data_IF_876556962620
#
_entry.id   IF_876556962620
#
_cell.length_a   1.000
_cell.length_b   1.000
_cell.length_c   1.000
_cell.angle_alpha   90.00
_cell.angle_beta   90.00
_cell.angle_gamma   90.00
#
_symmetry.space_group_name_H-M   'P 1'
#
loop_
_entity.id
_entity.type
_entity.pdbx_description
1 polymer ?
#
# COMPACT_ATOMS: atom_id res chain seq x y z
N UNK A 1 -20.14 12.53 4.21
CA UNK A 1 -19.13 13.97 5.13
C UNK A 1 -17.87 13.35 3.98
N UNK A 2 -17.53 14.83 3.25
CA UNK A 2 -16.23 14.15 2.54
C UNK A 2 -14.78 13.93 3.65
N UNK A 3 -14.22 12.99 3.11
CA UNK A 3 -12.61 12.45 3.91
C UNK A 3 -11.82 13.57 3.72
N UNK A 4 -11.86 13.84 2.03
CA UNK A 4 -11.04 14.82 1.25
C UNK A 4 -11.00 16.14 0.76
N UNK A 5 -10.42 17.21 1.52
CA UNK A 5 -10.67 18.68 1.18
C UNK A 5 -10.37 18.86 -0.29
N UNK A 6 -11.36 20.22 -0.91
CA UNK A 6 -10.66 20.69 -2.00
C UNK A 6 -9.66 20.60 -2.70
N UNK A 7 -8.82 21.66 -1.59
CA UNK A 7 -7.00 21.53 -1.52
C UNK A 7 -6.50 20.48 -1.68
N UNK A 8 -6.63 18.69 -1.28
CA UNK A 8 -6.15 17.60 -1.38
C UNK A 8 -6.47 16.97 -3.13
N UNK A 9 -7.85 17.49 -3.14
CA UNK A 9 -8.20 17.03 -4.46
C UNK A 9 -7.70 17.94 -5.51
N UNK A 10 -7.67 18.51 -5.42
CA UNK A 10 -6.82 19.55 -6.52
C UNK A 10 -5.44 19.08 -6.51
N UNK A 11 -4.32 18.99 -4.99
CA UNK A 11 -2.88 18.42 -5.00
C UNK A 11 -2.90 17.43 -6.01
N UNK A 12 -3.85 16.12 -5.69
CA UNK A 12 -3.97 15.02 -6.35
C UNK A 12 -4.11 14.89 -7.80
N UNK A 13 -4.80 15.66 -8.44
CA UNK A 13 -5.01 16.22 -10.01
C UNK A 13 -3.83 17.03 -10.18
N UNK A 14 -3.25 17.38 -10.15
CA UNK A 14 -2.21 18.32 -10.53
C UNK A 14 -0.80 17.94 -10.62
N UNK A 15 -0.81 16.95 -9.20
CA UNK A 15 0.68 16.46 -8.99
C UNK A 15 0.51 14.51 -9.57
N UNK A 16 -0.54 14.12 -9.31
CA UNK A 16 -0.55 12.66 -9.31
C UNK A 16 -0.56 12.02 -8.20
N UNK A 17 -0.15 12.37 -7.23
CA UNK A 17 -0.39 11.73 -5.67
C UNK A 17 -0.66 12.43 -4.90
N UNK A 18 -1.07 11.83 -3.30
CA UNK A 18 -1.41 12.71 -2.59
C UNK A 18 -0.92 11.89 -1.28
N UNK A 19 -0.23 12.24 -0.48
CA UNK A 19 0.23 11.96 1.28
C UNK A 19 -0.93 12.35 2.14
N UNK A 20 -1.63 11.47 2.90
CA UNK A 20 -3.06 11.39 3.57
C UNK A 20 -2.81 10.85 4.89
N UNK A 21 -2.92 11.57 5.58
CA UNK A 21 -3.07 11.26 7.33
C UNK A 21 -4.32 11.14 8.37
N UNK A 22 -4.93 10.48 8.72
CA UNK A 22 -5.54 10.01 10.13
C UNK A 22 -6.93 9.10 9.38
N UNK A 23 -6.75 8.22 8.12
CA UNK A 23 -7.22 7.68 7.36
C UNK A 23 -7.93 6.53 7.85
N UNK A 24 -6.73 5.56 8.81
CA UNK A 24 -6.93 4.64 9.39
C UNK A 24 -6.55 5.00 10.77
N UNK A 25 -7.56 3.84 11.66
CA UNK A 25 -7.37 4.55 12.86
C UNK A 25 -6.25 3.16 13.30
N UNK A 26 -5.66 4.26 14.75
CA UNK A 26 -4.40 3.55 15.02
C UNK A 26 -4.43 2.52 16.03
N UNK A 27 -5.44 2.08 15.92
CA UNK A 27 -5.63 0.16 16.84
C UNK A 27 -5.92 -0.32 15.59
N UNK A 28 -6.04 -0.30 14.56
CA UNK A 28 -6.28 -1.00 13.31
C UNK A 28 -5.00 -1.15 12.70
N UNK A 29 -4.13 -0.05 12.38
CA UNK A 29 -2.51 -0.23 12.36
C UNK A 29 -1.87 -0.50 13.20
N UNK A 30 -1.66 -0.78 14.52
CA UNK A 30 -0.92 -1.46 15.18
C UNK A 30 -1.11 -3.38 15.40
N UNK A 31 -2.71 -3.41 14.86
CA UNK A 31 -2.96 -4.70 14.53
C UNK A 31 -2.31 -5.73 13.52
N UNK A 32 -2.90 -4.87 11.94
CA UNK A 32 -2.01 -4.60 10.96
C UNK A 32 -0.29 -5.27 11.04
N UNK A 33 0.49 -4.08 11.89
CA UNK A 33 2.12 -4.23 12.11
C UNK A 33 2.34 -5.55 12.63
N UNK A 34 1.34 -5.58 13.62
CA UNK A 34 1.64 -7.06 14.52
C UNK A 34 1.25 -8.64 13.44
N UNK A 35 0.45 -8.21 12.77
CA UNK A 35 0.36 -9.68 11.60
C UNK A 35 1.48 -9.28 10.53
N UNK A 36 2.04 -8.64 10.21
CA UNK A 36 3.01 -7.89 9.25
C UNK A 36 4.52 -8.89 10.06
N UNK A 37 4.51 -8.30 11.10
CA UNK A 37 5.82 -9.13 11.62
C UNK A 37 5.06 -10.52 12.35
N UNK A 38 4.16 -11.35 12.45
CA UNK A 38 4.10 -12.84 12.71
C UNK A 38 4.33 -13.34 11.47
N UNK A 39 3.04 -12.77 10.36
CA UNK A 39 3.74 -13.11 9.04
C UNK A 39 5.31 -13.47 8.18
N UNK A 40 6.02 -12.61 9.11
CA UNK A 40 7.36 -12.56 8.34
C UNK A 40 8.04 -13.74 9.72
N UNK A 41 7.23 -14.47 10.19
CA UNK A 41 7.76 -14.74 11.63
C UNK A 41 8.95 -14.56 12.45
N UNK A 42 9.24 -12.82 12.44
CA UNK A 42 9.50 -12.08 13.37
C UNK A 42 8.94 -11.59 14.60
N UNK A 43 9.76 -11.11 15.48
CA UNK A 43 9.26 -10.44 16.79
C UNK A 43 10.27 -9.35 16.60
N UNK A 44 9.60 -8.32 16.23
CA UNK A 44 9.88 -6.80 16.47
C UNK A 44 10.89 -5.98 17.79
N UNK A 45 10.24 -7.02 19.00
CA UNK A 45 11.38 -6.48 19.84
C UNK A 45 12.49 -7.36 20.37
N UNK A 46 12.80 -8.71 19.45
CA UNK A 46 13.73 -9.48 18.95
C UNK A 46 14.79 -9.88 18.03
N UNK A 47 15.85 -9.13 17.50
CA UNK A 47 16.94 -9.16 16.97
C UNK A 47 17.24 -10.46 15.96
N UNK A 48 17.19 -11.31 17.14
CA UNK A 48 17.33 -12.33 16.88
C UNK A 48 16.59 -13.35 15.63
N UNK A 49 15.14 -12.81 15.59
CA UNK A 49 14.18 -13.32 15.11
C UNK A 49 14.24 -12.54 13.42
N UNK A 50 15.03 -11.72 13.32
CA UNK A 50 15.01 -10.27 11.98
C UNK A 50 15.06 -11.21 10.60
N UNK A 51 15.86 -12.71 10.71
CA UNK A 51 16.89 -13.32 9.75
C UNK A 51 15.59 -14.55 9.28
N UNK A 52 14.24 -14.60 10.25
CA UNK A 52 13.80 -16.01 10.03
C UNK A 52 12.41 -15.91 9.34
N UNK A 53 12.99 -15.02 7.98
CA UNK A 53 11.92 -14.72 6.83
C UNK A 53 11.23 -16.06 6.58
N UNK A 54 9.48 -16.04 6.63
CA UNK A 54 8.40 -17.18 6.34
C UNK A 54 8.93 -17.36 5.08
N UNK A 55 8.43 -18.57 4.84
CA UNK A 55 8.91 -19.28 3.36
C UNK A 55 8.10 -19.10 2.38
N UNK A 56 6.75 -18.21 2.76
CA UNK A 56 5.92 -17.81 2.02
C UNK A 56 6.30 -16.01 1.58
N UNK A 57 7.38 -16.07 2.53
CA UNK A 57 7.82 -14.52 1.77
C UNK A 57 8.85 -14.84 0.69
N UNK A 58 8.62 -14.29 -0.44
CA UNK A 58 9.57 -13.97 -1.25
C UNK A 58 11.01 -13.01 -0.99
N UNK A 59 12.15 -13.72 -0.46
CA UNK A 59 12.84 -13.06 -0.19
C UNK A 59 14.15 -13.26 -1.57
N UNK A 60 13.57 -12.16 -2.41
CA UNK A 60 14.48 -12.35 -3.69
C UNK A 60 15.87 -11.64 -2.50
N UNK A 61 16.94 -12.92 -2.61
CA UNK A 61 18.34 -12.45 -2.15
C UNK A 61 18.83 -10.95 -2.37
N UNK A 62 18.60 -10.20 -3.08
CA UNK A 62 19.12 -8.86 -3.63
C UNK A 62 18.11 -7.48 -3.46
N UNK A 63 16.57 -7.81 -2.66
CA UNK A 63 16.12 -6.99 -1.97
C UNK A 63 16.16 -7.27 -0.39
N UNK A 64 16.83 -6.59 0.46
CA UNK A 64 17.00 -6.15 1.83
C UNK A 64 15.03 -6.13 2.41
N UNK A 65 14.12 -6.45 1.93
CA UNK A 65 13.12 -6.11 2.12
C UNK A 65 12.13 -7.11 2.27
N UNK A 66 11.62 -8.03 2.82
CA UNK A 66 11.21 -9.44 2.81
C UNK A 66 9.76 -8.81 1.86
N UNK A 67 9.00 -10.07 0.92
CA UNK A 67 7.72 -9.57 0.68
C UNK A 67 6.81 -10.17 0.50
N UNK A 68 5.72 -9.86 0.93
CA UNK A 68 4.10 -11.51 0.54
C UNK A 68 3.52 -10.47 -0.02
N UNK A 69 3.50 -10.80 -1.86
CA UNK A 69 2.72 -10.54 -2.59
C UNK A 69 1.16 -10.54 -2.25
N UNK A 70 0.58 -11.67 -2.08
CA UNK A 70 -0.91 -12.34 -1.71
C UNK A 70 -1.48 -12.39 0.03
N UNK A 71 -0.69 -11.53 0.55
CA UNK A 71 -1.26 -11.52 1.99
C UNK A 71 -3.27 -11.26 2.16
N UNK A 72 -3.78 -11.99 2.59
CA UNK A 72 -5.37 -11.84 3.20
C UNK A 72 -5.47 -11.98 4.53
N UNK A 73 -4.73 -11.85 5.62
CA UNK A 73 -4.44 -11.33 6.72
C UNK A 73 -5.87 -10.54 6.96
N UNK A 74 -6.83 -10.92 7.69
CA UNK A 74 -8.11 -10.21 8.35
C UNK A 74 -7.98 -8.62 8.95
N UNK A 75 -6.04 -8.71 9.30
CA UNK A 75 -5.65 -7.37 10.41
C UNK A 75 -5.09 -6.32 9.52
N UNK A 76 -4.84 -6.63 8.28
CA UNK A 76 -3.46 -5.95 7.18
C UNK A 76 -5.48 -5.45 6.70
N UNK A 77 -5.86 -6.19 5.77
CA UNK A 77 -6.87 -6.02 5.43
C UNK A 77 -8.24 -5.26 5.66
N UNK A 78 -8.19 -5.50 7.35
CA UNK A 78 -8.93 -4.39 7.96
C UNK A 78 -8.05 -2.86 7.94
N UNK A 79 -6.85 -2.35 7.35
CA UNK A 79 -6.40 -1.60 6.96
C UNK A 79 -7.36 -0.46 6.14
N UNK A 80 -8.04 -1.41 4.86
CA UNK A 80 -8.85 -0.49 4.28
C UNK A 80 -10.61 -0.04 4.64
N UNK A 81 -9.93 0.96 5.21
CA UNK A 81 -11.53 1.28 5.86
C UNK A 81 -12.25 2.07 5.56
N UNK A 82 -13.71 2.38 5.25
CA UNK A 82 -14.56 3.10 4.66
C UNK A 82 -14.21 4.45 4.45
N UNK A 83 -13.26 5.23 5.42
CA UNK A 83 -12.45 6.44 4.78
C UNK A 83 -11.29 6.59 4.11
N UNK A 84 -10.46 5.42 3.83
CA UNK A 84 -9.66 5.13 2.97
C UNK A 84 -10.55 4.83 1.04
N UNK A 85 -11.77 4.12 1.26
CA UNK A 85 -12.33 3.45 0.27
C UNK A 85 -13.22 5.00 -0.22
N UNK A 86 -13.94 5.69 0.96
CA UNK A 86 -14.49 6.97 0.42
C UNK A 86 -13.42 8.10 -0.29
N UNK A 87 -12.33 8.04 0.44
CA UNK A 87 -10.75 9.09 0.26
C UNK A 87 -10.43 8.40 -1.56
N UNK A 88 -10.76 7.65 -1.79
CA UNK A 88 -10.03 7.06 -2.95
C UNK A 88 -11.31 7.41 -4.18
N UNK A 89 -12.57 7.34 -3.79
CA UNK A 89 -13.85 7.77 -4.37
C UNK A 89 -13.72 9.16 -4.80
N UNK A 90 -13.41 10.02 -3.89
CA UNK A 90 -13.41 11.53 -4.14
C UNK A 90 -12.08 11.84 -4.76
N UNK A 91 -10.94 11.34 -4.50
CA UNK A 91 -9.49 11.49 -5.53
C UNK A 91 -9.97 11.31 -7.26
N UNK A 92 -10.73 10.33 -7.27
CA UNK A 92 -10.64 9.50 -8.88
C UNK A 92 -11.77 10.00 -9.51
N UNK A 93 -12.61 10.50 -8.66
CA UNK A 93 -14.43 10.86 -9.31
C UNK A 93 -15.02 9.08 -9.67
N UNK A 94 -14.22 8.11 -9.21
CA UNK A 94 -15.05 6.68 -9.22
C UNK A 94 -16.07 6.81 -8.41
N UNK A 95 -17.02 6.27 -8.70
CA UNK A 95 -18.44 6.07 -7.68
C UNK A 95 -17.96 5.14 -6.65
N UNK A 96 -18.05 5.26 -5.06
CA UNK A 96 -18.10 4.67 -4.33
C UNK A 96 -18.55 2.76 -4.22
N UNK A 97 -19.95 3.08 -4.71
CA UNK A 97 -19.87 1.46 -5.10
C UNK A 97 -19.22 0.75 -5.88
N UNK A 98 -18.07 1.31 -6.81
CA UNK A 98 -17.21 0.63 -7.56
C UNK A 98 -15.85 0.80 -6.80
N UNK A 99 -16.00 1.04 -5.80
CA UNK A 99 -14.39 0.83 -5.20
C UNK A 99 -14.79 -0.27 -4.14
N UNK A 100 -14.11 -0.72 -3.93
CA UNK A 100 -13.99 -2.28 -3.02
C UNK A 100 -12.65 -2.45 -2.21
N UNK A 101 -12.44 -2.74 -0.64
CA UNK A 101 -11.24 -3.06 -0.59
C UNK A 101 -10.51 -4.20 -1.37
N UNK A 102 -9.23 -4.25 -1.39
CA UNK A 102 -8.61 -5.82 -1.95
C UNK A 102 -9.11 -7.05 -0.91
N UNK A 103 -8.77 -7.90 -1.42
CA UNK A 103 -8.83 -9.20 -1.41
C UNK A 103 -7.65 -9.81 -0.87
N UNK A 104 -6.50 -9.54 -1.43
CA UNK A 104 -5.41 -9.52 -0.84
C UNK A 104 -4.19 -8.25 -1.12
N UNK A 105 -3.01 -8.14 -0.23
CA UNK A 105 -2.10 -6.93 -0.49
C UNK A 105 -0.61 -7.30 -0.47
N UNK A 106 0.09 -7.01 -1.50
CA UNK A 106 1.79 -7.03 -1.06
C UNK A 106 1.75 -6.06 -0.05
N UNK A 107 2.48 -7.10 0.73
CA UNK A 107 3.62 -6.55 2.42
C UNK A 107 4.93 -6.29 2.02
N UNK A 108 5.53 -5.07 2.28
CA UNK A 108 7.31 -4.90 2.53
C UNK A 108 7.41 -4.79 3.59
N UNK A 109 8.21 -5.39 3.87
CA UNK A 109 8.54 -4.81 5.59
C UNK A 109 10.88 -4.66 5.21
N UNK A 110 10.98 -3.36 5.60
CA UNK A 110 11.99 -2.61 5.26
C UNK A 110 12.70 -2.85 6.41
N UNK A 111 12.20 -2.81 7.97
CA UNK A 111 13.30 -2.95 8.84
C UNK A 111 13.57 -3.94 9.26
N UNK A 112 14.77 -4.02 10.09
CA UNK A 112 15.78 -3.04 10.46
C UNK A 112 16.72 -2.50 8.58
N UNK A 113 16.36 -1.31 8.19
CA UNK A 113 17.35 -1.32 7.15
C UNK A 113 18.73 -0.59 7.83
N UNK A 114 19.69 -1.08 7.65
CA UNK A 114 20.91 -0.19 7.83
C UNK A 114 21.83 0.39 6.49
N UNK A 115 22.14 1.53 6.40
CA UNK A 115 22.64 2.09 5.55
C UNK A 115 22.32 3.08 4.95
N UNK A 116 22.91 3.94 3.39
CA UNK A 116 21.92 4.79 2.87
C UNK A 116 20.84 4.01 2.05
N UNK A 117 19.35 5.34 1.53
CA UNK A 117 18.75 4.36 1.08
C UNK A 117 19.16 4.75 -0.04
N UNK A 118 18.36 3.46 -0.94
CA UNK A 118 18.78 3.49 -2.28
C UNK A 118 17.09 3.00 -2.98
N UNK A 119 17.14 3.49 -4.49
CA UNK A 119 15.50 3.03 -4.75
C UNK A 119 16.15 2.36 -5.96
N UNK A 120 15.07 1.84 -6.31
CA UNK A 120 14.78 0.80 -7.55
C UNK A 120 14.64 2.16 -9.15
N UNK A 121 15.45 1.87 -10.16
CA UNK A 121 14.83 2.73 -11.43
C UNK A 121 13.13 3.22 -11.28
N UNK A 122 13.07 3.99 -11.45
CA UNK A 122 11.98 4.73 -11.70
C UNK A 122 11.15 4.64 -12.41
N UNK A 123 9.58 3.90 -12.33
CA UNK A 123 8.96 3.14 -13.36
C UNK A 123 7.40 3.72 -13.12
N UNK A 124 6.37 3.25 -13.94
CA UNK A 124 5.33 3.40 -13.65
C UNK A 124 4.38 2.43 -12.86
N UNK A 125 3.97 1.75 -12.36
CA UNK A 125 3.08 0.36 -12.02
C UNK A 125 2.21 0.48 -13.00
N UNK A 126 2.03 -0.68 -13.75
CA UNK A 126 0.90 -1.33 -14.74
C UNK A 126 1.44 -1.16 -15.92
N UNK A 127 2.65 0.04 -16.06
CA UNK A 127 3.51 0.88 -17.11
C UNK A 127 3.43 -0.10 -18.63
N UNK A 128 3.72 -1.32 -18.51
CA UNK A 128 3.96 -2.72 -19.67
C UNK A 128 2.46 -2.97 -20.44
N UNK A 129 1.75 -2.43 -19.68
CA UNK A 129 0.23 -3.56 -20.19
C UNK A 129 -0.19 -2.61 -21.53
N UNK A 130 0.17 -2.45 -22.61
CA UNK A 130 -0.60 -2.15 -23.70
C UNK A 130 -2.06 -1.97 -23.86
N UNK A 131 -2.57 -2.93 -23.69
CA UNK A 131 -4.14 -2.73 -23.33
C UNK A 131 -4.54 -1.40 -22.58
N UNK A 132 -3.90 -1.03 -21.54
CA UNK A 132 -4.29 -0.27 -20.44
C UNK A 132 -4.02 1.07 -21.25
N UNK A 133 -2.97 1.29 -22.34
CA UNK A 133 -2.16 2.48 -22.33
C UNK A 133 -2.53 2.72 -23.71
N UNK A 134 -3.14 1.76 -24.42
CA UNK A 134 -3.36 2.26 -25.94
C UNK A 134 -5.07 2.98 -26.30
N UNK A 135 -5.57 3.34 -25.28
CA UNK A 135 -6.62 4.39 -25.29
C UNK A 135 -6.51 6.01 -25.56
N UNK A 136 -7.17 6.04 -26.82
CA UNK A 136 -6.81 6.74 -27.72
C UNK A 136 -7.19 8.43 -26.77
N UNK A 137 -7.33 8.79 -25.64
CA UNK A 137 -7.92 10.18 -25.02
C UNK A 137 -8.46 10.26 -23.72
N UNK A 138 -7.52 11.36 -22.83
CA UNK A 138 -7.55 10.95 -21.11
C UNK A 138 -8.17 10.08 -20.38
N UNK A 139 -7.42 8.70 -20.02
CA UNK A 139 -8.07 8.22 -19.28
C UNK A 139 -8.49 8.29 -18.03
N UNK A 140 -9.78 7.84 -17.59
CA UNK A 140 -9.75 7.63 -16.35
C UNK A 140 -9.14 7.36 -15.43
N UNK A 141 -8.48 7.85 -14.28
CA UNK A 141 -7.51 6.65 -13.23
C UNK A 141 -7.22 5.60 -13.65
N UNK A 142 -6.47 4.52 -14.37
CA UNK A 142 -6.96 3.06 -14.67
C UNK A 142 -6.93 2.73 -13.77
N UNK A 143 -5.75 2.97 -12.61
CA UNK A 143 -5.49 2.09 -11.66
C UNK A 143 -5.03 3.13 -10.08
N UNK A 144 -5.38 3.31 -8.68
CA UNK A 144 -4.67 3.84 -8.34
C UNK A 144 -3.95 2.98 -6.90
N UNK A 145 -3.01 3.28 -6.80
CA UNK A 145 -2.30 2.36 -5.62
C UNK A 145 -2.39 3.26 -4.91
N UNK A 146 -2.85 2.70 -3.40
CA UNK A 146 -2.41 3.07 -2.21
C UNK A 146 -1.38 2.23 -1.26
N UNK A 147 -0.60 3.21 -0.91
CA UNK A 147 0.51 2.71 0.11
C UNK A 147 0.17 3.15 1.08
N UNK A 148 0.15 2.09 2.47
CA UNK A 148 -0.33 1.98 3.65
C UNK A 148 1.60 2.19 4.39
N UNK A 149 1.51 3.01 5.69
CA UNK A 149 2.33 2.79 6.19
C UNK A 149 2.07 2.69 7.60
N UNK A 150 2.33 1.41 7.91
CA UNK A 150 1.81 1.39 9.54
C UNK A 150 3.24 1.27 10.38
N UNK A 151 4.37 2.24 10.35
CA UNK A 151 4.99 2.16 10.93
C UNK A 151 6.03 3.29 10.59
#
# INVERSE_FOLDING_TARGET
MGVMTDEQKKHFREAGYLLASGLIPEHVVRKAEDAMWAALEMDRDDSETWGRVSVHAINQQHRASPENRMMSSPDILACYTDDILIAVSELTGVDREEIHAPTQVMTQNTFPTEGEWSHLKPHLDGGSDPVKYNRPTFPIPILVHSILYLS
#
